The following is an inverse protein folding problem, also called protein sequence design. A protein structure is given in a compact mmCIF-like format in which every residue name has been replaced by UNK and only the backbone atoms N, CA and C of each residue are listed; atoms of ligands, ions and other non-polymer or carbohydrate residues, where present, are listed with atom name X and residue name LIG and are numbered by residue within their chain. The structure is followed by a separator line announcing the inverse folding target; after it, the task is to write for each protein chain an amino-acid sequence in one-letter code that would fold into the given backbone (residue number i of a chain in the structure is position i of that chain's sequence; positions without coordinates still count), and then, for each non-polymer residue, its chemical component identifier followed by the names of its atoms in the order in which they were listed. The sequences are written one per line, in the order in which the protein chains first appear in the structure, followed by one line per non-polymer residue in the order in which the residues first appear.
data_IF_368589069018
#
_entry.id   IF_368589069018
#
_cell.length_a   1.000
_cell.length_b   1.000
_cell.length_c   1.000
_cell.angle_alpha   90.00
_cell.angle_beta   90.00
_cell.angle_gamma   90.00
#
_symmetry.space_group_name_H-M   'P 1'
#
loop_
_entity.id
_entity.type
_entity.pdbx_description
1 polymer ?
#
# COMPACT_ATOMS: atom_id res chain seq x y z
N UNK A 1 36.01 3.51 6.52
CA UNK A 1 35.48 3.41 5.26
C UNK A 1 34.76 1.78 4.41
N UNK A 2 35.70 1.18 4.67
CA UNK A 2 35.04 -0.25 4.07
C UNK A 2 34.24 -0.97 5.00
N UNK A 3 34.31 -0.92 6.49
CA UNK A 3 33.54 -1.89 7.10
C UNK A 3 31.62 -0.72 7.34
N UNK A 4 31.70 0.17 7.20
CA UNK A 4 30.52 1.10 7.35
C UNK A 4 29.45 1.03 6.37
N UNK A 5 30.00 0.49 5.12
CA UNK A 5 29.59 -0.03 3.74
C UNK A 5 29.02 -2.20 3.91
N UNK A 6 29.51 -2.24 4.58
CA UNK A 6 29.49 -3.56 4.58
C UNK A 6 28.67 -4.26 5.59
N UNK A 7 27.89 -3.74 6.44
CA UNK A 7 26.80 -3.76 7.37
C UNK A 7 25.79 -4.39 6.19
N UNK A 8 25.13 -5.37 6.71
CA UNK A 8 23.69 -5.80 6.07
C UNK A 8 22.04 -4.78 6.61
N UNK A 9 21.98 -4.08 5.57
CA UNK A 9 20.95 -2.47 5.89
C UNK A 9 21.45 -1.26 5.41
N UNK A 10 22.37 -1.49 5.33
CA UNK A 10 23.07 0.24 4.89
C UNK A 10 22.85 0.08 3.03
N UNK A 11 22.38 1.33 2.69
CA UNK A 11 21.88 1.53 1.41
C UNK A 11 23.17 2.47 0.97
N UNK A 12 22.94 3.75 1.54
CA UNK A 12 24.25 4.53 1.03
C UNK A 12 24.69 5.28 2.23
N UNK A 13 26.29 5.34 2.70
CA UNK A 13 27.28 5.89 3.77
C UNK A 13 27.37 7.18 2.58
N UNK A 14 26.36 8.67 3.12
CA UNK A 14 26.80 9.83 2.63
C UNK A 14 27.63 10.54 3.76
N UNK A 15 29.23 10.09 3.36
CA UNK A 15 30.38 10.75 4.13
C UNK A 15 30.50 12.34 3.78
N UNK A 16 30.21 13.33 5.12
CA UNK A 16 30.33 14.74 4.82
C UNK A 16 31.40 15.07 5.21
N UNK A 17 32.79 15.58 4.61
CA UNK A 17 33.66 15.73 5.24
C UNK A 17 34.28 17.14 5.90
N UNK A 18 34.66 16.98 7.16
CA UNK A 18 35.22 17.91 7.78
C UNK A 18 35.12 19.83 6.99
N UNK A 19 35.82 19.77 5.69
CA UNK A 19 35.44 20.61 4.84
C UNK A 19 34.15 21.43 4.03
N UNK A 20 33.44 19.86 3.69
CA UNK A 20 31.81 20.37 3.48
C UNK A 20 30.52 21.09 4.55
N UNK A 21 31.40 20.25 5.85
CA UNK A 21 30.89 20.71 6.80
C UNK A 21 30.23 21.92 7.50
N UNK A 22 31.55 22.60 7.14
CA UNK A 22 31.78 23.93 7.44
C UNK A 22 31.09 24.69 6.32
N UNK A 23 31.11 24.69 4.94
CA UNK A 23 30.18 25.53 3.86
C UNK A 23 28.88 24.95 4.00
N UNK A 24 28.49 23.85 4.40
CA UNK A 24 26.79 23.99 4.64
C UNK A 24 25.99 24.69 5.97
N UNK A 25 27.04 25.00 7.26
CA UNK A 25 26.71 25.81 8.16
C UNK A 25 26.55 26.84 8.12
N UNK A 26 27.35 27.96 7.41
CA UNK A 26 27.54 28.77 7.61
C UNK A 26 26.29 29.47 6.86
N UNK A 27 25.51 28.60 5.81
CA UNK A 27 24.63 29.57 4.99
C UNK A 27 22.98 28.71 5.91
N UNK A 28 23.16 27.82 6.56
CA UNK A 28 21.66 27.72 7.75
C UNK A 28 22.33 29.00 9.01
N UNK A 29 23.12 29.40 9.47
CA UNK A 29 23.57 29.76 10.60
C UNK A 29 24.02 31.38 10.07
N UNK A 30 23.22 32.41 9.45
CA UNK A 30 23.45 33.35 9.65
C UNK A 30 24.15 34.03 11.06
N UNK A 31 24.72 33.34 11.87
CA UNK A 31 25.43 34.36 12.74
C UNK A 31 26.57 34.83 12.86
N UNK A 32 26.72 35.89 13.23
CA UNK A 32 27.54 36.98 12.54
C UNK A 32 28.64 36.96 13.59
N UNK A 33 30.02 35.85 12.66
CA UNK A 33 31.43 36.11 13.25
C UNK A 33 32.06 35.92 12.31
N UNK A 34 33.66 36.81 11.91
CA UNK A 34 34.39 36.64 11.03
C UNK A 34 34.75 35.71 10.79
N UNK A 35 35.08 34.80 9.71
CA UNK A 35 35.86 33.73 9.77
C UNK A 35 37.87 33.48 9.86
N UNK A 36 37.91 34.98 10.48
CA UNK A 36 39.50 35.01 10.48
C UNK A 36 40.20 34.94 12.21
N UNK A 37 39.34 33.73 13.09
CA UNK A 37 39.42 33.86 14.60
C UNK A 37 39.42 32.26 15.03
N UNK A 38 39.28 31.47 14.07
CA UNK A 38 39.26 30.03 14.08
C UNK A 38 40.56 28.88 13.75
N UNK A 39 42.09 28.93 14.33
CA UNK A 39 42.91 28.37 13.78
C UNK A 39 42.62 26.86 13.67
N UNK A 40 41.44 26.33 14.09
CA UNK A 40 41.10 24.76 14.01
C UNK A 40 39.99 24.91 14.18
N UNK A 41 39.23 23.71 13.11
CA UNK A 41 38.29 23.53 12.63
C UNK A 41 37.88 22.36 13.58
N UNK A 42 36.81 22.95 14.83
CA UNK A 42 36.05 22.28 15.84
C UNK A 42 34.60 21.30 15.39
N UNK A 43 35.09 20.93 13.95
CA UNK A 43 33.70 19.86 13.97
C UNK A 43 34.17 18.37 13.33
N UNK A 44 33.57 17.45 14.26
CA UNK A 44 33.50 16.34 13.65
C UNK A 44 33.30 15.67 12.23
N UNK A 45 34.26 14.62 11.98
CA UNK A 45 33.30 14.20 10.57
C UNK A 45 31.87 13.46 10.73
N UNK A 46 30.85 13.95 10.29
CA UNK A 46 29.61 13.36 10.27
C UNK A 46 28.89 12.72 8.85
N UNK A 47 28.96 11.18 9.40
CA UNK A 47 28.65 9.93 8.37
C UNK A 47 27.19 10.32 8.78
N UNK A 48 26.16 10.21 7.56
CA UNK A 48 24.74 10.09 7.06
C UNK A 48 24.69 8.80 6.82
N UNK A 49 24.28 7.70 7.54
CA UNK A 49 23.61 6.28 7.43
C UNK A 49 22.18 6.42 7.10
N UNK A 50 21.86 5.72 5.62
CA UNK A 50 20.67 5.62 5.04
C UNK A 50 19.97 4.28 5.26
N UNK A 51 19.41 4.25 6.13
CA UNK A 51 19.15 2.45 6.41
C UNK A 51 18.19 2.15 4.93
N UNK A 52 18.31 1.11 4.44
CA UNK A 52 17.43 0.05 3.45
C UNK A 52 16.30 0.28 3.47
N UNK A 53 15.33 0.53 2.60
CA UNK A 53 13.36 0.38 2.75
C UNK A 53 13.00 -1.03 3.31
N UNK A 54 13.84 -2.08 3.25
CA UNK A 54 13.04 -3.22 4.09
C UNK A 54 13.73 -2.90 5.50
N UNK A 55 14.40 -2.02 6.03
CA UNK A 55 15.27 -2.31 7.55
C UNK A 55 14.28 -1.22 7.82
N UNK A 56 12.64 -0.50 7.84
CA UNK A 56 12.08 0.79 8.37
C UNK A 56 11.14 0.28 9.71
N UNK A 57 11.69 -0.43 10.25
CA UNK A 57 10.97 -1.07 11.31
C UNK A 57 11.67 -0.72 12.94
N UNK A 58 11.01 -0.32 13.80
CA UNK A 58 11.69 0.57 15.06
C UNK A 58 12.99 -0.41 15.50
N UNK A 59 12.62 -1.46 15.43
CA UNK A 59 13.58 -2.81 15.77
C UNK A 59 14.61 -3.11 15.33
N UNK A 60 14.95 -3.40 13.63
CA UNK A 60 15.70 -3.34 12.76
C UNK A 60 16.52 -2.17 13.05
N UNK A 61 16.40 -0.93 13.38
CA UNK A 61 17.03 0.63 13.57
C UNK A 61 17.45 0.65 14.66
N UNK A 62 16.64 0.28 15.53
CA UNK A 62 17.44 0.09 17.04
C UNK A 62 18.82 -0.98 16.99
N UNK A 63 18.53 -2.33 16.30
CA UNK A 63 19.33 -2.92 16.07
C UNK A 63 20.51 -2.72 15.22
N UNK A 64 20.04 -2.00 14.23
CA UNK A 64 21.11 -1.39 13.66
C UNK A 64 21.97 -0.40 13.99
N UNK A 65 21.38 0.75 14.86
CA UNK A 65 21.94 1.53 15.95
C UNK A 65 23.28 1.04 16.95
N UNK A 66 22.81 -0.43 17.86
CA UNK A 66 23.37 -1.10 18.37
C UNK A 66 24.37 -1.75 17.94
N UNK A 67 24.32 -1.68 16.53
CA UNK A 67 26.39 -2.13 15.90
C UNK A 67 26.71 -1.41 15.36
N UNK A 68 26.69 -0.12 15.05
CA UNK A 68 27.10 1.04 14.77
C UNK A 68 27.56 1.71 15.72
N UNK A 69 26.94 1.77 16.99
CA UNK A 69 27.69 2.49 18.15
C UNK A 69 29.24 1.56 18.34
N UNK A 70 29.40 0.01 18.22
CA UNK A 70 29.83 -0.65 18.48
C UNK A 70 31.08 -0.70 17.68
N UNK A 71 31.10 0.52 16.49
CA UNK A 71 32.26 0.14 15.57
C UNK A 71 33.75 1.29 15.88
N UNK A 72 34.65 0.81 16.07
CA UNK A 72 35.57 2.05 16.92
C UNK A 72 36.02 3.20 15.62
N UNK A 73 35.77 4.51 16.63
CA UNK A 73 35.47 5.76 15.79
C UNK A 73 34.66 6.46 15.52
N UNK A 74 33.27 6.25 15.89
CA UNK A 74 32.03 6.49 16.15
C UNK A 74 31.92 7.36 17.67
N UNK A 75 31.94 8.43 17.56
CA UNK A 75 32.08 9.18 19.44
C UNK A 75 30.11 9.73 19.00
N UNK A 76 29.08 9.88 18.09
CA UNK A 76 27.89 9.47 18.72
C UNK A 76 26.88 9.37 17.51
N UNK A 77 26.23 8.22 17.86
CA UNK A 77 24.79 8.48 16.89
C UNK A 77 23.91 8.59 17.56
N UNK A 78 23.45 9.90 16.85
CA UNK A 78 22.17 11.07 17.71
C UNK A 78 21.02 10.10 16.27
N UNK A 79 20.30 9.41 16.70
CA UNK A 79 18.99 9.01 16.09
C UNK A 79 18.02 9.71 16.51
N UNK A 80 17.16 10.12 16.10
CA UNK A 80 16.11 11.10 16.51
C UNK A 80 15.23 10.54 16.98
N UNK A 81 14.68 9.05 17.80
CA UNK A 81 13.95 8.31 18.29
C UNK A 81 12.76 8.59 18.53
N UNK A 82 12.59 9.96 19.36
CA UNK A 82 11.01 10.52 19.69
C UNK A 82 10.75 10.69 18.21
N UNK A 83 11.40 11.13 16.99
CA UNK A 83 10.21 11.85 16.11
C UNK A 83 10.13 10.53 15.08
N UNK A 84 10.84 9.41 15.31
CA UNK A 84 11.00 8.62 14.14
C UNK A 84 9.77 7.18 14.36
N UNK A 85 9.81 7.44 15.98
CA UNK A 85 8.65 6.67 16.97
C UNK A 85 7.14 6.93 16.52
N UNK A 86 7.31 8.37 16.64
CA UNK A 86 5.94 9.01 16.58
C UNK A 86 5.42 9.26 15.34
N UNK A 87 6.40 8.86 14.09
CA UNK A 87 6.28 9.09 12.51
C UNK A 87 6.23 7.40 12.38
N UNK A 88 6.52 6.48 12.86
CA UNK A 88 6.48 5.34 12.69
C UNK A 88 5.11 4.80 13.45
N UNK A 89 4.20 5.32 14.43
CA UNK A 89 3.13 5.42 14.97
C UNK A 89 2.09 6.03 14.84
N UNK A 90 2.09 6.86 13.88
CA UNK A 90 1.14 7.41 12.92
C UNK A 90 0.65 6.65 11.76
N UNK A 91 1.98 6.06 11.09
CA UNK A 91 2.06 5.48 9.87
C UNK A 91 1.16 3.88 10.16
N UNK A 92 1.66 3.52 10.80
CA UNK A 92 0.76 1.96 12.13
C UNK A 92 -0.45 2.07 12.29
N UNK A 93 -0.79 3.79 12.76
CA UNK A 93 -2.19 4.28 13.12
C UNK A 93 -3.37 4.37 11.45
N UNK A 94 -2.14 4.89 10.68
CA UNK A 94 -2.92 4.95 9.17
C UNK A 94 -3.46 3.47 8.15
N UNK A 95 -2.11 2.23 9.00
CA UNK A 95 -2.01 1.44 8.60
C UNK A 95 -3.54 0.54 8.63
N UNK A 96 -3.47 0.61 10.09
CA UNK A 96 -4.52 0.04 10.81
C UNK A 96 -6.04 0.67 10.41
N UNK A 97 -6.15 2.11 10.12
CA UNK A 97 -7.40 2.13 9.65
C UNK A 97 -7.58 1.59 8.05
N UNK A 98 -6.95 1.88 7.54
CA UNK A 98 -6.32 1.34 5.89
C UNK A 98 -7.12 0.23 6.10
N UNK A 99 -6.88 -0.52 6.43
CA UNK A 99 -6.91 -2.43 6.59
C UNK A 99 -8.92 -2.33 7.71
N UNK A 100 -8.91 -1.37 7.76
CA UNK A 100 -10.34 -1.43 8.36
C UNK A 100 -11.55 -1.34 7.42
N UNK A 101 -11.04 0.00 7.13
CA UNK A 101 -11.67 0.54 6.06
C UNK A 101 -11.76 -0.43 4.86
N UNK A 102 -10.87 -0.78 3.98
CA UNK A 102 -10.22 -2.47 3.04
C UNK A 102 -11.26 -3.62 3.58
N UNK A 103 -11.58 -4.03 4.52
CA UNK A 103 -12.53 -4.96 4.87
C UNK A 103 -13.74 -4.37 4.80
N UNK A 104 -14.16 -3.40 5.38
CA UNK A 104 -15.22 -2.49 5.19
C UNK A 104 -16.11 -2.93 3.59
N UNK A 105 -14.91 -2.01 3.11
CA UNK A 105 -15.34 -1.84 1.39
C UNK A 105 -15.38 -3.71 0.54
N UNK A 106 -14.38 -5.05 1.09
CA UNK A 106 -14.76 -6.15 0.36
C UNK A 106 -16.59 -6.21 1.34
N UNK A 107 -16.72 -6.06 2.42
CA UNK A 107 -18.01 -5.99 3.14
C UNK A 107 -19.31 -5.76 2.39
N UNK A 108 -18.84 -4.56 2.13
CA UNK A 108 -19.95 -4.02 1.42
C UNK A 108 -20.28 -4.41 -0.29
N UNK A 109 -19.10 -4.85 -1.16
CA UNK A 109 -18.97 -5.39 -2.22
C UNK A 109 -19.72 -6.50 -2.29
N UNK A 110 -19.36 -7.69 -1.30
CA UNK A 110 -20.56 -9.34 -0.78
C UNK A 110 -21.76 -8.39 -1.00
N UNK A 111 -22.10 -7.10 -0.27
CA UNK A 111 -23.29 -7.51 0.22
C UNK A 111 -23.92 -6.84 -1.11
N UNK A 112 -23.94 -5.63 -1.80
CA UNK A 112 -24.42 -4.84 -3.16
C UNK A 112 -24.37 -6.12 -4.29
N UNK A 113 -23.28 -7.27 -4.33
CA UNK A 113 -23.18 -8.15 -5.62
C UNK A 113 -24.31 -9.48 -4.91
N UNK A 114 -24.69 -9.64 -3.42
CA UNK A 114 -25.41 -10.82 -2.74
C UNK A 114 -27.24 -9.89 -2.99
N UNK A 115 -26.85 -8.76 -2.85
CA UNK A 115 -28.48 -8.28 -3.34
C UNK A 115 -28.75 -8.20 -4.72
N UNK A 116 -27.92 -7.67 -5.45
CA UNK A 116 -28.28 -7.84 -6.79
C UNK A 116 -28.90 -9.04 -7.61
N UNK A 117 -27.55 -9.79 -7.41
CA UNK A 117 -28.42 -11.28 -7.32
C UNK A 117 -29.54 -11.84 -6.95
N UNK A 118 -30.03 -11.42 -5.98
CA UNK A 118 -30.76 -11.86 -5.23
C UNK A 118 -31.86 -11.51 -5.80
N UNK A 119 -31.89 -10.27 -6.50
CA UNK A 119 -33.44 -9.05 -7.16
C UNK A 119 -33.44 -9.58 -8.63
N UNK A 120 -31.97 -10.43 -9.23
CA UNK A 120 -31.99 -10.64 -10.34
C UNK A 120 -32.53 -12.33 -10.00
N UNK A 121 -32.82 -13.19 -9.18
CA UNK A 121 -33.57 -14.28 -9.13
C UNK A 121 -34.84 -13.74 -9.24
N UNK A 122 -35.72 -12.74 -8.48
CA UNK A 122 -36.81 -12.53 -7.96
C UNK A 122 -37.33 -12.11 -9.46
N UNK A 123 -36.89 -11.32 -10.10
CA UNK A 123 -36.83 -10.61 -11.36
C UNK A 123 -37.18 -11.97 -12.74
N UNK A 124 -36.64 -13.48 -12.37
CA UNK A 124 -36.37 -14.02 -13.40
C UNK A 124 -37.39 -16.04 -12.68
N UNK A 125 -37.52 -15.36 -11.70
CA UNK A 125 -38.85 -16.48 -11.03
C UNK A 125 -40.03 -17.39 -11.32
N UNK A 126 -40.44 -16.78 -12.65
CA UNK A 126 -41.19 -17.53 -13.33
C UNK A 126 -40.41 -18.34 -14.48
N UNK A 127 -39.42 -18.10 -14.83
CA UNK A 127 -38.77 -18.80 -16.11
C UNK A 127 -37.86 -20.00 -15.07
N UNK A 128 -37.31 -19.66 -13.97
CA UNK A 128 -36.98 -20.36 -13.34
C UNK A 128 -37.74 -21.50 -12.72
N UNK A 129 -38.90 -21.92 -12.01
CA UNK A 129 -40.07 -22.41 -11.85
C UNK A 129 -40.80 -22.93 -12.89
N UNK A 130 -40.48 -22.82 -14.37
CA UNK A 130 -40.38 -23.84 -15.60
C UNK A 130 -39.25 -24.11 -15.92
N UNK A 131 -38.40 -23.84 -15.73
CA UNK A 131 -37.35 -25.11 -15.90
C UNK A 131 -37.01 -26.04 -15.00
N UNK A 132 -37.42 -25.60 -13.66
CA UNK A 132 -37.56 -26.85 -12.63
C UNK A 132 -38.61 -27.90 -12.57
N UNK A 133 -39.60 -26.87 -13.50
CA UNK A 133 -40.93 -28.21 -13.95
C UNK A 133 -40.28 -29.32 -14.60
N UNK A 134 -39.75 -28.96 -15.90
CA UNK A 134 -39.01 -29.65 -17.02
C UNK A 134 -37.63 -30.31 -16.34
N UNK A 135 -37.13 -30.51 -15.22
CA UNK A 135 -35.92 -31.04 -14.22
C UNK A 135 -34.76 -30.41 -14.45
N UNK A 136 -34.48 -28.72 -15.02
CA UNK A 136 -33.64 -28.32 -14.37
C UNK A 136 -32.97 -28.29 -13.39
N UNK A 137 -31.44 -29.23 -13.21
CA UNK A 137 -30.51 -29.11 -11.89
C UNK A 137 -30.18 -27.58 -11.68
N UNK A 138 -30.33 -27.73 -10.10
CA UNK A 138 -29.80 -26.14 -9.59
C UNK A 138 -29.06 -25.05 -10.25
N UNK A 139 -27.48 -26.13 -10.24
CA UNK A 139 -26.61 -25.50 -10.87
C UNK A 139 -26.52 -25.09 -12.53
N UNK A 140 -27.31 -25.67 -13.12
CA UNK A 140 -27.85 -25.42 -14.61
C UNK A 140 -28.79 -23.58 -14.35
N UNK A 141 -29.20 -23.39 -13.56
CA UNK A 141 -30.14 -22.32 -13.05
C UNK A 141 -29.13 -21.30 -12.55
N UNK A 142 -28.07 -21.43 -11.77
CA UNK A 142 -27.67 -20.58 -10.94
C UNK A 142 -25.91 -20.24 -11.66
N UNK A 143 -25.52 -20.85 -12.33
CA UNK A 143 -24.21 -20.35 -13.33
C UNK A 143 -24.28 -19.00 -14.22
N UNK A 144 -25.40 -18.56 -14.52
CA UNK A 144 -25.82 -17.23 -15.53
C UNK A 144 -25.64 -16.19 -14.12
N UNK A 145 -26.18 -16.68 -13.21
CA UNK A 145 -25.62 -15.55 -11.88
C UNK A 145 -24.33 -15.18 -11.19
N UNK A 146 -23.88 -16.40 -11.14
CA UNK A 146 -22.42 -16.72 -10.97
C UNK A 146 -21.88 -15.71 -11.31
N UNK A 147 -21.49 -15.71 -13.33
CA UNK A 147 -20.85 -15.37 -14.11
C UNK A 147 -21.27 -14.04 -14.12
N UNK A 148 -22.02 -13.16 -13.85
CA UNK A 148 -22.83 -12.13 -13.65
C UNK A 148 -22.12 -10.91 -12.16
N UNK A 149 -21.84 -12.14 -11.24
CA UNK A 149 -21.02 -11.42 -10.32
C UNK A 149 -19.61 -11.60 -10.54
N UNK A 150 -19.17 -12.36 -11.37
CA UNK A 150 -17.60 -12.45 -11.70
C UNK A 150 -17.38 -11.06 -13.04
N UNK A 151 -17.72 -10.65 -13.98
CA UNK A 151 -18.30 -10.09 -14.37
C UNK A 151 -17.82 -8.28 -13.72
N UNK A 152 -18.94 -8.25 -13.09
CA UNK A 152 -19.18 -7.48 -12.18
C UNK A 152 -17.96 -6.76 -11.16
N UNK A 153 -17.17 -7.80 -10.78
CA UNK A 153 -15.79 -7.75 -10.17
C UNK A 153 -14.64 -7.50 -11.21
N UNK A 154 -14.89 -8.37 -12.47
CA UNK A 154 -13.72 -7.96 -13.52
C UNK A 154 -14.02 -7.17 -13.80
N UNK A 155 -15.08 -6.23 -14.02
CA UNK A 155 -15.47 -4.81 -14.51
C UNK A 155 -14.89 -3.83 -13.69
N UNK A 156 -15.56 -3.84 -12.11
CA UNK A 156 -14.50 -2.54 -11.07
C UNK A 156 -13.47 -2.75 -11.32
N UNK A 157 -12.61 -3.76 -11.23
CA UNK A 157 -10.77 -3.95 -11.09
C UNK A 157 -10.42 -3.52 -12.47
N UNK A 158 -11.31 -3.85 -13.66
CA UNK A 158 -10.87 -3.12 -14.97
C UNK A 158 -10.83 -1.60 -14.81
N UNK A 159 -11.90 -1.10 -14.68
CA UNK A 159 -12.29 0.51 -14.03
C UNK A 159 -11.16 1.18 -13.14
N UNK A 160 -10.62 0.16 -12.24
CA UNK A 160 -10.50 0.87 -11.43
C UNK A 160 -8.70 0.45 -11.26
N UNK A 161 -8.30 0.45 -12.65
CA UNK A 161 -6.94 -0.23 -12.70
C UNK A 161 -6.83 1.30 -13.84
N UNK A 162 -7.35 1.59 -14.65
CA UNK A 162 -7.50 2.84 -15.72
C UNK A 162 -7.46 4.23 -14.63
N UNK A 163 -8.91 3.94 -13.47
CA UNK A 163 -8.27 4.83 -12.89
C UNK A 163 -7.37 5.88 -11.91
N UNK A 164 -6.65 4.49 -11.67
CA UNK A 164 -5.21 4.00 -10.55
C UNK A 164 -4.50 5.00 -11.84
N UNK A 165 -4.46 4.08 -12.83
CA UNK A 165 -3.17 4.63 -13.54
C UNK A 165 -3.40 6.22 -14.29
N UNK A 166 -4.84 6.61 -14.63
CA UNK A 166 -4.90 8.16 -14.70
C UNK A 166 -4.56 9.11 -13.37
N UNK A 167 -4.43 8.60 -12.00
CA UNK A 167 -4.10 9.20 -11.13
C UNK A 167 -2.47 9.19 -10.94
N UNK A 168 -2.06 8.45 -11.23
CA UNK A 168 -0.65 8.16 -11.07
C UNK A 168 -0.02 8.91 -12.18
N UNK A 169 -0.74 8.95 -13.19
CA UNK A 169 0.30 9.77 -14.28
C UNK A 169 -0.20 11.31 -14.18
N UNK A 170 -1.27 11.72 -13.56
CA UNK A 170 -1.96 13.28 -13.11
C UNK A 170 -0.71 13.31 -11.55
N UNK A 171 -0.57 12.93 -10.53
CA UNK A 171 0.20 13.10 -9.71
C UNK A 171 1.63 12.96 -10.33
N UNK A 172 2.56 12.14 -10.95
CA UNK A 172 3.53 12.18 -11.83
C UNK A 172 4.20 13.57 -12.43
N UNK A 173 2.66 13.86 -13.28
CA UNK A 173 3.38 14.76 -13.59
C UNK A 173 3.50 16.37 -12.86
N UNK A 174 2.74 16.40 -11.90
CA UNK A 174 2.38 17.32 -10.84
C UNK A 174 3.52 17.59 -9.91
N UNK A 175 4.20 15.98 -9.42
CA UNK A 175 5.36 16.10 -8.43
C UNK A 175 6.62 16.20 -9.41
N UNK A 176 6.79 15.79 -9.90
CA UNK A 176 8.06 16.35 -11.66
C UNK A 176 7.97 17.88 -11.93
N UNK A 177 6.95 18.10 -11.48
CA UNK A 177 7.31 20.31 -11.55
C UNK A 177 7.88 20.74 -10.57
N UNK A 178 7.49 20.03 -9.11
CA UNK A 178 7.73 20.40 -7.71
C UNK A 178 9.35 19.85 -7.62
N UNK A 179 9.72 18.66 -8.23
CA UNK A 179 10.99 18.01 -7.70
C UNK A 179 12.13 18.59 -8.84
N UNK A 180 11.78 18.92 -10.05
CA UNK A 180 12.49 19.90 -10.61
C UNK A 180 13.17 21.30 -10.24
N UNK A 181 12.71 21.80 -8.86
CA UNK A 181 12.51 22.78 -8.03
C UNK A 181 13.63 22.69 -7.20
N UNK A 182 13.27 21.00 -6.62
CA UNK A 182 14.74 20.43 -5.81
C UNK A 182 15.92 19.70 -6.24
N UNK A 183 15.66 19.55 -7.05
CA UNK A 183 17.06 18.88 -7.89
C UNK A 183 16.82 17.59 -7.59
N UNK A 184 15.74 17.00 -7.53
CA UNK A 184 15.22 15.63 -7.16
C UNK A 184 14.84 15.17 -8.73
N UNK A 185 15.45 13.84 -9.18
CA UNK A 185 14.62 12.84 -9.95
C UNK A 185 13.63 11.97 -8.90
N UNK A 186 12.37 11.97 -9.07
CA UNK A 186 11.36 11.05 -8.42
C UNK A 186 10.54 10.35 -9.57
N UNK A 187 11.12 8.72 -9.72
CA UNK A 187 10.11 8.18 -10.94
C UNK A 187 8.99 7.90 -9.87
N UNK A 188 8.35 7.95 -9.90
CA UNK A 188 6.86 6.91 -9.65
C UNK A 188 6.89 5.60 -10.69
N UNK A 189 7.25 5.01 -10.15
CA UNK A 189 6.85 3.02 -10.48
C UNK A 189 5.15 3.35 -10.23
N UNK A 190 4.33 3.20 -11.83
CA UNK A 190 3.20 2.78 -11.83
C UNK A 190 3.06 1.01 -11.00
N UNK A 191 1.60 0.34 -11.22
CA UNK A 191 1.42 -0.88 -11.17
C UNK A 191 2.39 -1.96 -12.10
N UNK A 192 2.79 -3.10 -11.69
CA UNK A 192 3.35 -3.98 -12.75
C UNK A 192 2.08 -4.61 -13.92
N UNK A 193 2.34 -5.26 -14.72
CA UNK A 193 1.52 -6.01 -15.31
C UNK A 193 1.10 -6.75 -14.67
N UNK A 194 2.25 -8.06 -14.04
CA UNK A 194 1.88 -8.85 -12.80
C UNK A 194 0.79 -8.34 -11.68
N UNK A 195 0.79 -7.54 -11.09
CA UNK A 195 0.48 -6.79 -10.07
C UNK A 195 -0.98 -6.51 -10.52
N UNK A 196 -1.20 -5.98 -11.62
CA UNK A 196 -2.76 -5.67 -12.56
C UNK A 196 -3.54 -6.79 -12.72
N UNK A 197 -2.58 -8.36 -13.26
CA UNK A 197 -3.17 -9.57 -13.04
C UNK A 197 -3.79 -9.89 -12.45
N UNK A 198 -3.03 -9.81 -11.26
CA UNK A 198 -3.35 -10.55 -9.85
C UNK A 198 -4.34 -9.81 -9.20
N UNK A 199 -4.48 -8.44 -9.48
CA UNK A 199 -5.67 -7.23 -8.97
C UNK A 199 -7.00 -8.01 -9.88
N UNK A 200 -7.22 -8.21 -11.06
CA UNK A 200 -8.19 -8.63 -11.93
C UNK A 200 -8.35 -10.07 -11.54
N UNK A 201 -7.98 -11.23 -11.02
CA UNK A 201 -8.59 -12.05 -10.74
C UNK A 201 -8.96 -12.56 -9.23
N UNK A 202 -8.38 -11.72 -8.54
CA UNK A 202 -8.53 -11.64 -6.98
C UNK A 202 -9.93 -10.86 -7.06
N UNK A 203 -10.20 -9.96 -7.47
CA UNK A 203 -11.61 -9.47 -7.72
C UNK A 203 -12.66 -9.76 -8.22
N UNK A 204 -12.02 -10.52 -9.19
CA UNK A 204 -12.67 -11.97 -10.09
C UNK A 204 -13.42 -12.92 -9.49
N UNK A 205 -12.14 -13.56 -8.33
CA UNK A 205 -12.40 -14.43 -7.62
C UNK A 205 -13.82 -14.02 -6.72
N UNK A 206 -13.12 -12.50 -5.61
CA UNK A 206 -14.14 -12.11 -4.70
C UNK A 206 -16.30 -11.95 -5.51
N UNK A 207 -16.38 -11.45 -6.29
CA UNK A 207 -17.12 -11.20 -6.98
C UNK A 207 -18.10 -12.64 -7.82
N UNK A 208 -17.55 -13.71 -7.73
CA UNK A 208 -18.01 -15.06 -7.97
C UNK A 208 -18.06 -15.62 -6.71
N UNK A 209 -17.19 -15.48 -5.39
CA UNK A 209 -17.45 -15.91 -3.96
C UNK A 209 -18.90 -15.32 -3.43
N UNK A 210 -19.02 -13.78 -3.55
CA UNK A 210 -20.31 -12.93 -3.25
C UNK A 210 -21.40 -13.17 -4.38
N UNK A 211 -21.64 -13.76 -5.15
CA UNK A 211 -22.53 -13.89 -6.06
C UNK A 211 -23.03 -15.31 -5.42
N UNK A 212 -22.01 -16.43 -5.13
CA UNK A 212 -22.03 -17.86 -4.63
C UNK A 212 -23.04 -17.47 -3.08
N UNK A 213 -22.65 -16.96 -2.27
CA UNK A 213 -23.38 -16.82 -1.29
C UNK A 213 -24.49 -15.44 -1.29
N UNK A 214 -25.04 -15.33 -2.34
CA UNK A 214 -26.05 -14.60 -2.67
C UNK A 214 -27.24 -15.32 -3.23
N UNK A 215 -26.56 -16.45 -3.96
CA UNK A 215 -27.41 -17.75 -4.58
C UNK A 215 -27.85 -18.84 -3.32
N UNK A 216 -26.97 -18.98 -2.81
CA UNK A 216 -27.38 -20.65 -1.53
C UNK A 216 -27.87 -19.80 -0.23
N UNK A 217 -27.86 -18.23 -0.64
CA UNK A 217 -29.29 -17.64 0.54
C UNK A 217 -30.64 -17.35 0.25
N UNK A 218 -30.40 -17.36 -1.29
CA UNK A 218 -31.95 -16.95 -1.37
C UNK A 218 -32.23 -18.35 -1.63
N UNK A 219 -32.07 -18.96 -2.29
CA UNK A 219 -32.33 -20.77 -2.50
C UNK A 219 -33.01 -21.35 -1.20
N UNK A 220 -32.13 -21.23 -0.55
CA UNK A 220 -32.59 -21.54 1.20
C UNK A 220 -33.79 -21.06 1.47
N UNK A 221 -34.01 -19.90 1.24
CA UNK A 221 -35.01 -18.95 1.96
C UNK A 221 -36.23 -19.25 0.95
N UNK A 222 -36.30 -19.45 0.13
CA UNK A 222 -37.55 -19.36 -0.96
C UNK A 222 -38.02 -21.05 -0.83
N UNK A 223 -36.84 -22.11 -0.65
CA UNK A 223 -37.01 -23.47 -0.03
C UNK A 223 -38.69 -24.03 0.81
N UNK A 224 -38.02 -22.95 1.85
CA UNK A 224 -38.30 -22.86 3.08
C UNK A 224 -39.97 -22.31 3.24
N UNK A 225 -39.87 -21.27 2.12
CA UNK A 225 -41.49 -20.91 1.73
C UNK A 225 -42.67 -22.05 1.19
N UNK A 226 -42.25 -22.31 0.26
CA UNK A 226 -42.56 -23.75 -0.69
C UNK A 226 -43.07 -24.75 0.28
N UNK A 227 -42.59 -24.76 1.35
CA UNK A 227 -43.03 -26.40 2.22
C UNK A 227 -43.47 -25.66 3.00
N UNK A 228 -44.17 -24.22 3.47
CA UNK A 228 -45.05 -23.84 4.07
C UNK A 228 -45.89 -23.47 4.04
N UNK A 229 -46.82 -23.92 2.58
CA UNK A 229 -47.69 -23.14 1.73
C UNK A 229 -48.45 -24.31 0.55
#
# INVERSE_FOLDING_TARGET
MGQLQAEQGVDKVNYLSRDEALGNSVTGLALAAPSDMLEENPLPAVAIVVPKLDFQSTEALNTLRDRVSRIQGVDEVRMDDSWFARLSSLTGLVGRVSAMIGVLMVAAVFLVIGNSVRLSIFARRDTINVQKLIGATDGFILRPFLYGGAMLGFSGAFLSLILSEILVMRLSSAVTEVAKVFGTQFELSGLGFDECLLMLIVCSMIGWVAALAGDSATFTSLYSRLIKA
#
